data_IF_767417495245
#
_entry.id   IF_767417495245
#
_cell.length_a   1.000
_cell.length_b   1.000
_cell.length_c   1.000
_cell.angle_alpha   90.00
_cell.angle_beta   90.00
_cell.angle_gamma   90.00
#
_symmetry.space_group_name_H-M   'P 1'
#
loop_
_entity.id
_entity.type
_entity.pdbx_description
1 polymer ?
#
# COMPACT_ATOMS: atom_id res chain seq x y z
N UNK A 1 8.97 -7.48 18.11
CA UNK A 1 9.90 -6.91 19.35
C UNK A 1 10.87 -6.12 18.66
N UNK A 2 11.00 -5.91 17.62
CA UNK A 2 12.01 -5.02 16.83
C UNK A 2 10.89 -3.77 16.37
N UNK A 3 9.94 -3.77 16.39
CA UNK A 3 9.42 -2.54 16.06
C UNK A 3 9.18 -1.82 17.11
N UNK A 4 8.58 -2.45 18.34
CA UNK A 4 8.63 -1.73 19.69
C UNK A 4 9.64 -0.96 19.81
N UNK A 5 11.06 -1.48 19.85
CA UNK A 5 12.04 -1.02 20.63
C UNK A 5 12.51 0.28 19.35
N UNK A 6 12.05 -0.03 17.91
CA UNK A 6 12.01 1.11 17.17
C UNK A 6 11.27 2.47 17.08
N UNK A 7 10.30 2.14 17.91
CA UNK A 7 9.00 3.18 17.93
C UNK A 7 9.19 4.23 18.98
N UNK A 8 9.93 2.66 20.00
CA UNK A 8 10.27 4.09 21.23
C UNK A 8 11.55 4.44 21.29
N UNK A 9 12.41 3.99 20.68
CA UNK A 9 13.60 4.78 19.85
C UNK A 9 13.38 5.95 19.09
N UNK A 10 12.31 6.35 18.45
CA UNK A 10 11.80 7.13 17.67
C UNK A 10 11.10 8.12 18.28
N UNK A 11 10.54 7.99 19.86
CA UNK A 11 10.05 8.48 20.65
C UNK A 11 8.01 8.86 19.94
N UNK A 12 7.64 7.71 19.28
CA UNK A 12 5.85 7.31 19.16
C UNK A 12 5.98 6.33 20.20
N UNK A 13 4.97 7.08 20.84
CA UNK A 13 4.45 6.19 22.26
C UNK A 13 2.52 5.83 21.78
N UNK A 14 2.56 6.05 20.81
CA UNK A 14 0.53 5.98 20.72
C UNK A 14 0.39 4.54 20.51
N UNK A 15 0.85 3.97 21.17
CA UNK A 15 0.58 2.83 21.57
C UNK A 15 0.12 2.07 23.10
N UNK A 16 -0.92 1.27 23.57
CA UNK A 16 -1.51 0.81 24.72
C UNK A 16 0.07 0.16 25.65
N UNK A 17 0.08 0.72 26.65
CA UNK A 17 1.14 0.22 27.62
C UNK A 17 1.53 -1.55 27.39
N UNK A 18 2.16 -2.17 27.18
CA UNK A 18 2.97 -3.66 26.91
C UNK A 18 3.14 -4.24 28.40
N UNK A 19 1.95 -4.56 28.85
CA UNK A 19 1.94 -5.70 30.32
C UNK A 19 2.82 -6.75 30.56
N UNK A 20 2.64 -7.52 29.34
CA UNK A 20 3.17 -9.01 29.36
C UNK A 20 3.49 -9.26 28.03
N UNK A 21 4.69 -10.24 27.71
CA UNK A 21 4.81 -10.84 26.73
C UNK A 21 4.57 -12.61 26.55
N UNK A 22 3.93 -13.43 25.87
CA UNK A 22 4.20 -14.91 26.08
C UNK A 22 4.39 -15.61 24.60
N UNK A 23 5.35 -16.08 24.24
CA UNK A 23 5.76 -16.67 22.68
C UNK A 23 5.43 -15.89 21.96
N UNK A 24 4.75 -15.50 20.70
CA UNK A 24 4.52 -14.43 19.94
C UNK A 24 3.41 -13.45 20.02
N UNK A 25 2.51 -13.59 21.67
CA UNK A 25 1.52 -12.52 21.71
C UNK A 25 1.87 -11.70 22.91
N UNK A 26 1.26 -10.20 22.70
CA UNK A 26 1.69 -9.17 23.60
C UNK A 26 0.34 -9.15 24.02
N UNK A 27 0.86 -8.99 25.47
CA UNK A 27 -0.70 -8.31 26.21
C UNK A 27 -0.41 -7.05 26.59
N UNK A 28 -1.45 -6.66 26.07
CA UNK A 28 -1.46 -4.84 26.52
C UNK A 28 -2.76 -4.28 27.13
N UNK A 29 -2.29 -3.17 27.63
CA UNK A 29 -3.29 -2.27 28.88
C UNK A 29 -4.40 -2.10 27.68
N UNK A 30 -5.87 -2.46 28.28
CA UNK A 30 -7.15 -2.23 27.69
C UNK A 30 -7.36 -1.09 28.06
N UNK A 31 -7.55 -0.02 26.95
CA UNK A 31 -7.71 1.51 27.13
C UNK A 31 -9.44 1.30 26.45
N UNK A 32 -10.08 2.34 26.92
CA UNK A 32 -11.47 2.78 26.74
C UNK A 32 -11.43 4.21 25.80
N UNK A 33 -12.61 3.76 24.55
CA UNK A 33 -12.64 5.02 23.73
C UNK A 33 -13.51 5.84 24.46
N UNK A 34 -13.01 7.21 24.32
CA UNK A 34 -14.54 7.80 23.65
C UNK A 34 -15.61 8.24 22.75
N UNK A 35 -16.29 8.06 22.98
CA UNK A 35 -17.16 8.35 21.85
C UNK A 35 -16.93 10.06 21.03
N UNK A 36 -16.82 9.33 19.87
CA UNK A 36 -16.62 10.77 18.93
C UNK A 36 -17.04 10.84 17.80
N UNK A 37 -17.09 11.83 17.00
CA UNK A 37 -17.72 12.12 15.64
C UNK A 37 -16.69 11.00 14.35
N UNK A 38 -17.13 10.15 13.79
CA UNK A 38 -16.45 8.93 12.86
C UNK A 38 -15.56 10.07 12.19
N UNK A 39 -15.73 11.51 11.34
CA UNK A 39 -15.17 12.26 10.29
C UNK A 39 -13.88 12.75 11.01
N UNK A 40 -14.23 13.16 12.40
CA UNK A 40 -13.07 13.30 13.01
C UNK A 40 -12.01 12.20 13.57
N UNK A 41 -12.87 11.14 14.12
CA UNK A 41 -11.83 10.26 14.09
C UNK A 41 -10.91 9.26 12.82
N UNK A 42 -11.55 9.37 11.59
CA UNK A 42 -10.91 9.58 10.57
C UNK A 42 -9.99 10.15 10.21
N UNK A 43 -10.23 11.84 10.43
CA UNK A 43 -9.02 12.74 10.51
C UNK A 43 -7.47 12.44 11.73
N UNK A 44 -8.08 12.35 12.96
CA UNK A 44 -6.85 12.60 13.37
C UNK A 44 -6.17 11.05 13.58
N UNK A 45 -7.20 9.95 13.23
CA UNK A 45 -6.29 8.62 12.35
C UNK A 45 -4.99 8.86 11.65
N UNK A 46 -5.34 9.71 10.51
CA UNK A 46 -5.00 10.22 9.43
C UNK A 46 -3.75 10.97 9.70
N UNK A 47 -3.81 12.00 10.84
CA UNK A 47 -3.09 12.70 11.24
C UNK A 47 -1.79 11.83 12.38
N UNK A 48 -2.70 10.60 12.87
CA UNK A 48 -1.47 10.32 13.54
C UNK A 48 -0.46 9.14 12.73
N UNK A 49 -1.44 8.98 11.88
CA UNK A 49 -0.04 8.08 10.58
C UNK A 49 0.81 8.65 10.15
N UNK A 50 0.45 10.10 9.76
CA UNK A 50 1.43 11.01 9.21
C UNK A 50 2.39 11.10 10.22
N UNK A 51 2.35 11.25 11.24
CA UNK A 51 3.17 11.35 12.74
C UNK A 51 4.46 10.26 12.48
N UNK A 52 3.75 8.65 12.94
CA UNK A 52 4.19 7.79 12.76
C UNK A 52 4.99 7.33 11.17
N UNK A 53 4.32 8.03 10.42
CA UNK A 53 5.79 7.67 9.32
C UNK A 53 6.96 9.13 9.16
N UNK A 54 6.52 10.17 9.40
CA UNK A 54 6.99 11.49 10.13
C UNK A 54 8.32 10.61 11.12
N UNK A 55 8.27 10.11 11.77
CA UNK A 55 9.06 9.74 13.07
C UNK A 55 9.80 8.75 12.68
N UNK A 56 9.05 7.82 12.36
CA UNK A 56 9.85 6.06 12.06
C UNK A 56 11.13 6.85 10.86
N UNK A 57 10.68 7.78 9.66
CA UNK A 57 11.32 7.80 8.42
C UNK A 57 12.95 7.40 8.72
N UNK A 58 13.33 6.33 7.54
CA UNK A 58 15.01 6.19 7.71
C UNK A 58 14.97 5.90 6.50
N UNK A 59 16.55 5.16 5.84
CA UNK A 59 16.73 5.00 4.50
C UNK A 59 17.60 3.54 4.35
N UNK A 60 16.66 2.79 3.58
CA UNK A 60 17.23 1.41 3.75
C UNK A 60 18.06 0.97 1.96
N UNK A 61 19.36 0.67 2.28
CA UNK A 61 20.10 0.40 1.14
C UNK A 61 19.05 -0.46 0.12
N UNK A 62 19.19 -0.33 -1.03
CA UNK A 62 18.24 -1.07 -1.91
C UNK A 62 19.47 -1.66 -2.91
N UNK A 63 19.05 -2.64 -3.91
CA UNK A 63 19.91 -3.59 -4.88
C UNK A 63 19.48 -2.57 -6.09
N UNK A 64 19.63 -2.21 -6.93
CA UNK A 64 19.45 -1.36 -8.15
C UNK A 64 18.55 -2.46 -9.24
N UNK A 65 19.10 -4.16 -8.65
CA UNK A 65 18.51 -5.25 -8.99
C UNK A 65 16.98 -5.35 -9.16
N UNK A 66 16.71 -5.05 -7.84
CA UNK A 66 15.53 -4.79 -7.31
C UNK A 66 13.99 -4.17 -7.96
N UNK A 67 15.21 -3.10 -8.46
CA UNK A 67 13.99 -2.32 -9.38
C UNK A 67 13.64 -2.39 -10.57
N UNK A 68 15.10 -3.38 -11.32
CA UNK A 68 14.94 -3.76 -13.00
C UNK A 68 14.04 -4.71 -12.96
N UNK A 69 13.87 -5.73 -11.84
CA UNK A 69 13.41 -7.16 -11.59
C UNK A 69 11.87 -6.74 -11.78
N UNK A 70 11.05 -5.89 -10.80
CA UNK A 70 9.84 -5.03 -10.57
C UNK A 70 9.96 -4.47 -12.00
N UNK A 71 10.44 -3.44 -12.97
CA UNK A 71 10.21 -3.02 -14.19
C UNK A 71 9.79 -4.18 -14.83
N UNK A 72 10.89 -5.05 -14.61
CA UNK A 72 10.38 -5.98 -16.44
C UNK A 72 9.36 -7.10 -16.00
N UNK A 73 9.21 -7.50 -14.80
CA UNK A 73 7.74 -8.04 -14.62
C UNK A 73 6.60 -7.17 -14.91
N UNK A 74 6.67 -6.02 -14.32
CA UNK A 74 5.22 -5.00 -14.68
C UNK A 74 5.34 -4.69 -16.03
N UNK A 75 6.08 -4.34 -17.23
CA UNK A 75 6.55 -4.21 -18.26
C UNK A 75 6.06 -5.65 -18.99
N UNK A 76 6.40 -6.62 -18.71
CA UNK A 76 5.89 -8.13 -19.61
C UNK A 76 4.71 -8.56 -19.24
N UNK A 77 4.01 -8.16 -17.57
CA UNK A 77 1.97 -8.25 -17.85
C UNK A 77 1.71 -7.14 -18.47
N UNK A 78 1.75 -5.78 -18.80
CA UNK A 78 1.32 -4.98 -19.53
C UNK A 78 1.33 -5.08 -20.94
N UNK A 79 2.71 -5.58 -21.56
CA UNK A 79 2.98 -6.09 -22.96
C UNK A 79 1.58 -7.98 -23.08
N UNK A 80 1.62 -8.77 -22.00
CA UNK A 80 1.03 -9.50 -21.93
C UNK A 80 -0.54 -9.66 -21.80
N UNK A 81 -0.91 -8.76 -21.37
CA UNK A 81 -2.22 -7.76 -21.59
C UNK A 81 -2.66 -6.94 -22.62
N UNK A 82 -1.78 -6.51 -23.58
CA UNK A 82 -1.81 -5.95 -24.56
C UNK A 82 -2.18 -7.02 -25.55
N UNK A 83 -1.37 -7.65 -25.57
CA UNK A 83 -1.57 -9.16 -26.58
C UNK A 83 -2.82 -9.83 -26.51
N UNK A 84 -2.95 -10.09 -25.28
CA UNK A 84 -4.56 -10.74 -25.15
C UNK A 84 -5.56 -10.16 -25.61
N UNK A 85 -5.66 -8.40 -25.26
CA UNK A 85 -6.92 -7.48 -25.80
C UNK A 85 -6.83 -7.74 -27.75
N UNK A 86 -5.89 -7.51 -28.21
CA UNK A 86 -5.39 -7.73 -29.37
C UNK A 86 -5.82 -9.14 -29.95
N UNK A 87 -5.67 -9.79 -29.33
CA UNK A 87 -6.34 -10.91 -29.94
C UNK A 87 -7.65 -11.52 -30.14
N UNK A 88 -8.36 -10.84 -28.64
CA UNK A 88 -9.58 -10.79 -28.28
C UNK A 88 -10.20 -9.95 -29.24
N UNK A 89 -10.13 -9.14 -29.65
CA UNK A 89 -10.42 -8.14 -30.42
C UNK A 89 -10.39 -8.32 -32.09
N UNK A 90 -9.30 -9.14 -32.49
CA UNK A 90 -9.32 -10.10 -33.83
C UNK A 90 -10.44 -11.37 -33.90
N UNK A 91 -10.50 -11.93 -32.63
CA UNK A 91 -11.65 -13.09 -32.81
C UNK A 91 -13.16 -12.10 -32.48
N UNK A 92 -13.41 -11.19 -32.10
CA UNK A 92 -14.62 -10.50 -32.20
C UNK A 92 -15.12 -9.44 -33.52
N UNK A 93 -13.58 -9.02 -34.50
CA UNK A 93 -13.64 -8.51 -35.42
C UNK A 93 -14.06 -9.50 -36.81
N UNK A 94 -13.79 -11.05 -36.35
CA UNK A 94 -14.20 -11.76 -37.17
C UNK A 94 -15.86 -12.59 -37.29
N UNK A 95 -16.28 -11.81 -36.66
CA UNK A 95 -17.94 -12.45 -36.26
C UNK A 95 -18.50 -11.33 -37.34
N UNK A 96 -19.56 -12.16 -37.68
CA UNK A 96 -20.55 -11.79 -38.45
C UNK A 96 -21.46 -10.71 -37.61
N UNK A 97 -21.64 -11.69 -36.17
CA UNK A 97 -22.65 -11.14 -35.35
C UNK A 97 -22.27 -11.12 -33.97
N UNK A 98 -21.66 -9.93 -33.06
CA UNK A 98 -21.21 -9.44 -32.15
C UNK A 98 -21.82 -10.01 -30.86
N UNK A 99 -21.68 -11.12 -29.74
CA UNK A 99 -22.40 -11.16 -28.88
C UNK A 99 -22.79 -9.64 -27.72
N UNK A 100 -23.46 -9.64 -26.73
CA UNK A 100 -23.51 -8.17 -25.92
C UNK A 100 -22.47 -8.19 -25.30
N UNK A 101 -21.37 -8.98 -25.19
CA UNK A 101 -20.05 -8.77 -24.04
C UNK A 101 -19.02 -8.32 -25.07
N UNK A 102 -19.12 -9.33 -26.20
CA UNK A 102 -18.17 -8.63 -27.39
C UNK A 102 -18.43 -7.21 -27.73
N UNK A 103 -19.50 -6.62 -28.01
CA UNK A 103 -19.86 -5.06 -28.08
C UNK A 103 -19.37 -4.60 -27.60
N UNK A 104 -19.91 -4.47 -25.68
CA UNK A 104 -19.25 -3.89 -24.88
C UNK A 104 -18.06 -3.91 -24.56
N UNK A 105 -17.28 -5.10 -24.91
CA UNK A 105 -15.82 -4.87 -25.39
C UNK A 105 -15.08 -3.77 -26.28
N UNK A 106 -15.48 -4.53 -27.74
CA UNK A 106 -15.12 -3.44 -28.55
C UNK A 106 -15.73 -1.81 -28.45
N UNK A 107 -16.87 -1.73 -27.86
CA UNK A 107 -17.12 -0.23 -27.63
C UNK A 107 -16.09 0.62 -26.37
N UNK A 108 -15.37 -0.04 -25.52
CA UNK A 108 -14.64 0.59 -24.97
C UNK A 108 -13.20 -0.11 -24.64
N UNK A 109 -12.62 -0.72 -26.03
CA UNK A 109 -11.42 -1.12 -26.06
C UNK A 109 -10.32 0.17 -26.16
N UNK A 110 -10.91 1.12 -26.79
CA UNK A 110 -10.21 2.39 -26.86
C UNK A 110 -9.47 2.91 -25.14
N UNK A 111 -10.15 2.28 -24.31
CA UNK A 111 -9.85 2.87 -22.91
C UNK A 111 -8.97 1.88 -22.10
N UNK A 112 -9.16 0.44 -22.72
CA UNK A 112 -8.36 -0.06 -22.72
C UNK A 112 -6.85 0.05 -22.65
N UNK A 113 -6.91 0.09 -24.01
CA UNK A 113 -5.39 0.64 -24.78
C UNK A 113 -5.02 1.88 -24.16
N UNK A 114 -5.79 3.04 -23.66
CA UNK A 114 -5.36 3.99 -23.12
C UNK A 114 -4.43 3.84 -21.57
N UNK A 115 -5.58 2.77 -21.11
CA UNK A 115 -4.87 2.57 -19.63
C UNK A 115 -3.46 1.84 -19.57
N UNK A 116 -3.17 0.61 -20.93
CA UNK A 116 -2.05 0.45 -21.14
C UNK A 116 -1.04 0.83 -21.24
N UNK A 117 -1.34 1.88 -22.10
CA UNK A 117 -0.18 2.61 -22.77
C UNK A 117 0.01 4.12 -21.06
N UNK A 118 -0.52 4.47 -20.66
CA UNK A 118 -0.64 5.48 -19.50
C UNK A 118 -0.07 4.30 -18.90
N UNK A 119 -0.35 3.34 -18.39
CA UNK A 119 0.37 2.51 -17.30
C UNK A 119 1.96 2.05 -17.91
N UNK A 120 2.18 1.95 -18.89
CA UNK A 120 3.61 1.83 -19.81
C UNK A 120 4.55 3.29 -19.53
N UNK A 121 3.59 4.13 -19.41
CA UNK A 121 4.85 5.62 -19.73
C UNK A 121 4.93 6.04 -18.31
N UNK A 122 4.04 5.58 -17.51
CA UNK A 122 4.16 5.89 -16.12
C UNK A 122 5.25 4.79 -15.38
N UNK A 123 5.45 3.56 -15.69
CA UNK A 123 5.97 2.49 -15.22
C UNK A 123 8.00 3.13 -15.54
N UNK A 124 7.96 3.62 -17.07
CA UNK A 124 8.93 4.18 -17.33
C UNK A 124 9.65 5.20 -16.83
N UNK A 125 8.83 5.98 -16.43
CA UNK A 125 9.08 7.11 -15.63
C UNK A 125 9.37 6.78 -14.22
N UNK A 126 8.84 5.51 -13.72
CA UNK A 126 9.63 5.06 -12.42
C UNK A 126 10.70 5.20 -12.50
N UNK A 127 10.57 3.98 -13.61
CA UNK A 127 12.00 3.48 -13.64
C UNK A 127 13.13 4.02 -14.11
N UNK A 128 13.12 5.72 -14.97
CA UNK A 128 13.85 6.28 -15.01
C UNK A 128 14.52 7.06 -13.39
N UNK A 129 13.54 7.35 -12.76
CA UNK A 129 13.94 7.90 -11.55
C UNK A 129 14.33 7.04 -10.23
N UNK A 130 14.19 5.70 -10.57
CA UNK A 130 14.44 4.71 -9.55
C UNK A 130 16.19 3.92 -9.89
N UNK A 131 16.34 3.79 -11.20
CA UNK A 131 17.52 3.08 -11.50
C UNK A 131 18.79 3.28 -11.08
N UNK A 132 19.22 4.11 -10.51
CA UNK A 132 19.96 5.12 -10.14
C UNK A 132 20.36 5.15 -8.11
N UNK A 133 18.94 4.84 -7.86
CA UNK A 133 18.89 4.97 -6.57
C UNK A 133 19.63 4.04 -5.83
N UNK A 134 20.41 3.96 -5.23
CA UNK A 134 21.26 3.06 -3.74
C UNK A 134 20.19 2.89 -2.49
N UNK A 135 19.22 4.21 -2.17
CA UNK A 135 18.51 3.98 -1.05
C UNK A 135 17.17 4.51 -1.26
N UNK A 136 16.43 3.97 -0.21
CA UNK A 136 14.92 4.58 -0.46
C UNK A 136 14.39 4.39 0.99
N UNK A 137 13.71 5.55 1.04
CA UNK A 137 13.35 6.17 2.59
C UNK A 137 11.99 4.96 2.60
N UNK A 138 12.24 4.56 3.93
CA UNK A 138 11.91 3.50 4.44
C UNK A 138 10.55 4.31 5.85
N UNK A 139 9.62 3.61 6.44
CA UNK A 139 9.23 4.01 7.21
C UNK A 139 8.49 2.68 8.23
N UNK A 140 7.85 3.16 8.96
CA UNK A 140 7.17 1.60 9.72
C UNK A 140 5.45 1.55 9.30
N UNK A 141 5.35 0.85 8.92
CA UNK A 141 3.91 0.47 8.32
C UNK A 141 3.07 -0.29 9.02
N UNK A 142 1.84 0.41 9.42
CA UNK A 142 1.05 -0.08 10.67
C UNK A 142 -0.04 -1.70 9.89
N UNK A 143 -0.11 -1.41 8.56
CA UNK A 143 -0.72 -2.57 7.74
C UNK A 143 -2.02 -2.98 8.14
N UNK A 144 -2.69 -2.45 9.42
CA UNK A 144 -3.81 -2.77 9.58
C UNK A 144 -4.54 -1.36 10.32
N UNK A 145 -4.90 -1.20 9.44
CA UNK A 145 -5.56 0.57 9.81
C UNK A 145 -7.10 0.38 9.74
N UNK A 146 -7.91 0.25 10.99
CA UNK A 146 -9.53 0.91 11.28
C UNK A 146 -9.82 1.82 12.25
N UNK A 147 -11.46 2.76 11.83
CA UNK A 147 -10.89 3.15 13.16
C UNK A 147 -11.33 2.40 14.21
N UNK A 148 -11.48 1.37 14.40
CA UNK A 148 -11.94 0.38 15.66
C UNK A 148 -10.65 0.73 16.56
N UNK A 149 -9.44 0.43 15.67
CA UNK A 149 -7.68 0.54 16.79
C UNK A 149 -7.37 1.79 16.84
N UNK A 150 -8.24 3.04 16.46
CA UNK A 150 -7.69 4.17 17.16
C UNK A 150 -8.66 4.70 17.82
N UNK A 151 -7.65 4.17 19.34
CA UNK A 151 -8.50 4.58 20.99
C UNK A 151 -8.04 6.04 21.34
N UNK A 152 -8.95 7.14 21.79
CA UNK A 152 -8.66 7.98 22.03
C UNK A 152 -10.14 8.59 23.35
N UNK A 153 -8.81 8.67 24.37
CA UNK A 153 -9.40 9.29 25.75
C UNK A 153 -8.65 10.22 26.27
N UNK A 154 -8.04 9.90 27.48
CA UNK A 154 -6.89 11.52 27.89
C UNK A 154 -5.58 11.42 26.96
N UNK A 155 -5.46 10.03 26.19
CA UNK A 155 -4.34 9.73 25.29
C UNK A 155 -4.75 9.56 24.31
N UNK A 156 -3.84 9.26 23.69
CA UNK A 156 -3.99 8.34 21.71
C UNK A 156 -3.43 7.67 21.84
N UNK A 157 -4.25 5.93 21.15
CA UNK A 157 -3.39 4.94 21.08
C UNK A 157 -4.07 4.67 19.78
N UNK A 158 -3.12 3.95 19.26
CA UNK A 158 -2.94 2.78 17.72
C UNK A 158 -2.44 2.10 18.20
N UNK A 159 -3.97 0.35 17.88
CA UNK A 159 -3.65 -1.01 18.45
C UNK A 159 -3.72 -2.13 17.21
N UNK A 160 -3.68 -3.11 17.55
CA UNK A 160 -3.50 -4.16 16.29
C UNK A 160 -2.19 -4.60 15.28
N UNK A 161 -1.18 -3.75 16.20
CA UNK A 161 -0.09 -3.95 15.52
C UNK A 161 0.42 -5.22 14.73
N UNK A 162 -0.09 -6.24 14.71
CA UNK A 162 0.09 -7.96 14.49
C UNK A 162 0.31 -7.93 13.11
N UNK A 163 0.83 -6.67 12.24
CA UNK A 163 0.56 -6.67 10.46
C UNK A 163 1.68 -5.88 10.24
N UNK A 164 2.13 -4.98 11.03
CA UNK A 164 2.92 -4.08 11.28
C UNK A 164 4.44 -4.20 10.47
N UNK A 165 5.14 -3.88 9.89
CA UNK A 165 6.18 -3.65 9.48
C UNK A 165 7.33 -2.97 9.13
N UNK A 166 8.09 -2.89 8.54
CA UNK A 166 9.13 -2.06 8.15
C UNK A 166 9.05 -1.89 6.39
N UNK A 167 8.17 -0.76 5.90
CA UNK A 167 8.06 -0.82 4.42
C UNK A 167 8.59 0.73 3.74
#
# INVERSE_FOLDING_TARGET
EEIWNYLRSRNFLYYPEIIGKENHFFITKLEEDIPMPREQKAADLVDLMALLHSKTTHYKEVDISDYKEIYEDISNNIFYLQTYYDDMMSVIESHVIMSPSEYLLARNITFVYASLNYAKTTLEEWYDMVKTMTKQRMVVLHNHLELSHFIRNQNTYLTSWDKAKFG
#
